data_IF_711599281845
#
_entry.id   IF_711599281845
#
_cell.length_a   1.000
_cell.length_b   1.000
_cell.length_c   1.000
_cell.angle_alpha   90.00
_cell.angle_beta   90.00
_cell.angle_gamma   90.00
#
_symmetry.space_group_name_H-M   'P 1'
#
loop_
_entity.id
_entity.type
_entity.pdbx_description
1 polymer ?
#
# COMPACT_ATOMS: atom_id res chain seq x y z
N UNK A 1 19.34 22.87 -18.98
CA UNK A 1 18.07 21.75 -18.76
C UNK A 1 18.51 21.16 -17.34
N UNK A 2 17.63 20.96 -16.54
CA UNK A 2 18.00 20.57 -15.34
C UNK A 2 18.03 18.84 -15.17
N UNK A 3 18.62 18.41 -14.42
CA UNK A 3 19.02 16.82 -14.13
C UNK A 3 17.61 16.67 -13.49
N UNK A 4 16.70 15.85 -13.97
CA UNK A 4 15.76 15.28 -13.34
C UNK A 4 15.97 13.84 -12.76
N UNK A 5 15.53 13.80 -11.28
CA UNK A 5 16.08 12.81 -10.29
C UNK A 5 14.71 12.44 -10.08
N UNK A 6 14.91 10.76 -10.42
CA UNK A 6 13.45 10.10 -9.64
C UNK A 6 13.83 8.71 -9.05
N UNK A 7 13.36 8.66 -7.37
CA UNK A 7 13.48 7.63 -6.89
C UNK A 7 12.40 6.85 -6.83
N UNK A 8 12.04 5.27 -6.82
CA UNK A 8 10.79 5.08 -6.58
C UNK A 8 11.50 4.52 -5.31
N UNK A 9 10.74 4.56 -3.62
CA UNK A 9 11.28 3.93 -2.84
C UNK A 9 9.54 2.86 -2.47
N UNK A 10 10.07 1.69 -2.28
CA UNK A 10 9.39 0.42 -1.95
C UNK A 10 9.50 0.16 -0.72
N UNK A 11 9.05 1.01 0.04
CA UNK A 11 8.66 0.22 1.96
C UNK A 11 7.84 -0.88 1.69
N UNK A 12 8.37 -1.96 2.03
CA UNK A 12 7.35 -3.49 2.21
C UNK A 12 7.51 -3.61 3.61
N UNK A 13 6.56 -4.53 4.08
CA UNK A 13 6.45 -4.76 4.95
C UNK A 13 7.45 -5.44 5.93
N UNK A 14 8.35 -6.21 5.17
CA UNK A 14 9.18 -6.71 6.04
C UNK A 14 10.77 -6.44 5.28
N UNK A 15 10.72 -5.57 4.07
CA UNK A 15 12.02 -5.24 3.64
C UNK A 15 11.71 -3.98 2.55
N UNK A 16 13.17 -3.07 2.82
CA UNK A 16 12.01 -2.04 2.25
C UNK A 16 13.89 -1.66 1.19
N UNK A 17 13.08 -1.04 0.32
CA UNK A 17 14.09 -0.53 -1.04
C UNK A 17 13.92 0.43 -2.24
N UNK A 18 14.87 0.91 -2.71
CA UNK A 18 14.71 2.06 -3.60
C UNK A 18 15.38 1.28 -5.09
N UNK A 19 14.85 2.02 -6.40
CA UNK A 19 15.69 2.54 -7.61
C UNK A 19 15.30 3.97 -8.01
N UNK A 20 16.40 3.47 -8.89
CA UNK A 20 16.27 5.44 -9.25
C UNK A 20 17.04 6.01 -10.56
N UNK A 21 16.54 6.89 -11.09
CA UNK A 21 17.59 7.07 -12.74
C UNK A 21 17.78 8.61 -12.21
N UNK A 22 19.20 8.65 -12.70
CA UNK A 22 19.93 9.79 -13.46
C UNK A 22 20.30 10.52 -14.26
N UNK A 23 19.53 10.15 -15.12
CA UNK A 23 19.93 10.52 -16.89
C UNK A 23 19.32 11.46 -16.83
N UNK A 24 19.63 12.24 -18.27
CA UNK A 24 18.73 13.42 -18.44
C UNK A 24 17.80 12.92 -18.94
N UNK A 25 16.29 13.81 -19.04
CA UNK A 25 15.17 14.10 -19.66
C UNK A 25 14.93 12.81 -20.81
N UNK A 26 15.59 13.62 -21.79
CA UNK A 26 15.77 12.93 -23.04
C UNK A 26 16.64 11.08 -23.54
N UNK A 27 17.27 10.87 -22.36
CA UNK A 27 18.11 9.83 -22.49
C UNK A 27 17.28 8.32 -22.40
N UNK A 28 17.43 7.42 -22.85
CA UNK A 28 17.14 6.24 -22.19
C UNK A 28 16.97 5.85 -20.90
N UNK A 29 15.93 5.50 -20.46
CA UNK A 29 15.83 5.06 -18.60
C UNK A 29 16.45 3.98 -18.54
N UNK A 30 17.61 3.38 -17.95
CA UNK A 30 17.83 2.56 -17.04
C UNK A 30 17.82 2.74 -15.51
N UNK A 31 16.64 2.48 -15.09
CA UNK A 31 16.40 2.50 -13.98
C UNK A 31 17.80 1.78 -13.17
N UNK A 32 18.27 2.27 -12.36
CA UNK A 32 19.86 1.63 -11.15
C UNK A 32 18.90 1.11 -9.59
N UNK A 33 18.99 -0.20 -9.17
CA UNK A 33 18.74 -0.73 -8.14
C UNK A 33 19.96 -0.07 -7.27
N UNK A 34 19.56 0.04 -6.04
CA UNK A 34 20.51 -0.11 -4.36
C UNK A 34 20.51 -1.43 -3.99
N UNK A 35 21.31 -2.33 -4.14
CA UNK A 35 22.06 -3.57 -3.45
C UNK A 35 22.26 -2.97 -2.18
N UNK A 36 21.73 -4.07 -1.35
CA UNK A 36 21.99 -3.67 0.37
C UNK A 36 22.70 -5.20 0.83
N UNK A 37 23.63 -5.09 1.84
CA UNK A 37 23.91 -6.40 2.08
C UNK A 37 25.32 -6.71 2.35
N UNK A 38 25.97 -5.56 1.84
CA UNK A 38 27.63 -6.36 1.65
C UNK A 38 28.59 -6.64 2.73
N UNK A 39 28.20 -5.69 4.03
CA UNK A 39 28.70 -6.29 5.15
C UNK A 39 28.19 -7.06 5.78
N UNK A 40 27.35 -8.00 5.60
CA UNK A 40 26.88 -9.60 6.00
C UNK A 40 26.83 -10.40 4.94
N UNK A 41 27.69 -9.87 3.69
CA UNK A 41 27.90 -11.01 2.56
C UNK A 41 26.77 -11.32 1.95
N UNK A 42 25.55 -10.52 2.08
CA UNK A 42 24.45 -10.65 0.84
C UNK A 42 24.40 -9.09 -0.29
N UNK A 43 23.75 -9.66 -0.95
CA UNK A 43 23.46 -8.63 -2.37
C UNK A 43 21.98 -9.05 -2.52
N UNK A 44 21.00 -8.08 -2.23
CA UNK A 44 19.86 -8.29 -2.19
C UNK A 44 19.34 -7.04 -2.93
N UNK A 45 18.20 -6.73 -3.28
CA UNK A 45 17.48 -5.84 -4.05
C UNK A 45 16.58 -4.79 -2.85
N UNK A 46 16.72 -5.20 -1.49
CA UNK A 46 15.68 -5.14 -0.75
C UNK A 46 16.20 -5.26 1.22
N UNK A 47 16.50 -3.93 1.82
CA UNK A 47 17.26 -4.17 3.18
C UNK A 47 16.10 -4.68 4.29
N UNK A 48 16.29 -5.16 5.16
CA UNK A 48 14.85 -5.24 6.11
C UNK A 48 14.53 -3.81 6.98
N UNK A 49 12.86 -4.44 7.21
CA UNK A 49 12.44 -2.70 7.84
C UNK A 49 12.32 -2.57 9.13
N UNK A 50 14.02 -2.52 9.57
CA UNK A 50 14.05 -2.00 11.00
C UNK A 50 14.76 -0.43 11.11
N UNK A 51 15.00 -0.28 12.21
CA UNK A 51 15.42 1.51 12.57
C UNK A 51 16.20 1.12 14.04
N UNK A 52 16.99 2.07 14.21
CA UNK A 52 17.89 1.75 15.16
C UNK A 52 18.29 3.57 15.81
N UNK A 53 17.91 3.97 17.05
CA UNK A 53 17.75 5.16 17.53
C UNK A 53 19.01 4.80 18.50
N UNK A 54 19.25 5.74 19.30
CA UNK A 54 20.25 5.89 20.63
C UNK A 54 19.50 6.14 21.66
N UNK A 55 19.83 6.65 22.86
CA UNK A 55 18.68 7.23 24.38
C UNK A 55 18.53 7.92 24.35
N UNK A 56 18.67 9.28 23.24
CA UNK A 56 18.45 10.15 23.15
C UNK A 56 17.13 10.66 22.01
N UNK A 57 16.91 9.27 21.28
CA UNK A 57 15.95 9.22 20.19
C UNK A 57 16.01 9.59 18.42
N UNK A 58 17.85 10.09 18.84
CA UNK A 58 18.51 10.26 17.53
C UNK A 58 18.83 9.12 16.57
N UNK A 59 18.43 9.09 15.27
CA UNK A 59 18.73 7.87 14.44
C UNK A 59 19.58 7.92 14.33
N UNK A 60 20.06 6.26 14.39
CA UNK A 60 21.84 5.87 14.09
C UNK A 60 21.78 5.18 12.56
N UNK A 61 20.63 4.32 12.43
CA UNK A 61 21.09 3.69 11.13
C UNK A 61 19.58 2.69 10.41
N UNK A 62 19.74 2.12 9.36
CA UNK A 62 18.46 1.65 9.28
C UNK A 62 19.08 -0.01 8.63
N UNK A 63 18.27 -0.75 8.31
CA UNK A 63 18.31 -2.13 7.37
C UNK A 63 19.49 -3.00 8.05
N UNK A 64 19.79 -3.56 7.47
CA UNK A 64 20.91 -4.82 7.83
C UNK A 64 21.97 -3.99 8.63
N UNK A 65 22.24 -2.63 8.18
CA UNK A 65 23.15 -1.75 9.13
C UNK A 65 22.34 -1.42 10.84
N UNK A 66 21.56 -1.37 10.68
CA UNK A 66 20.72 -1.45 12.03
C UNK A 66 20.50 -2.69 12.57
N UNK A 67 20.06 -3.57 12.17
CA UNK A 67 21.10 -5.18 12.78
C UNK A 67 22.20 -5.47 13.10
N UNK A 68 22.67 -5.29 12.42
CA UNK A 68 24.07 -5.72 12.92
C UNK A 68 25.05 -4.59 13.54
N UNK A 69 24.78 -3.51 13.77
CA UNK A 69 24.59 -2.54 15.21
C UNK A 69 24.32 -3.25 16.44
N UNK A 70 22.99 -3.20 16.54
CA UNK A 70 21.91 -3.29 17.48
C UNK A 70 22.53 -4.72 17.83
N UNK A 71 23.09 -6.11 17.37
CA UNK A 71 23.48 -7.18 17.78
C UNK A 71 24.81 -6.78 17.55
N UNK A 72 25.71 -6.00 17.59
CA UNK A 72 27.01 -6.32 18.07
C UNK A 72 27.24 -5.51 19.29
N UNK A 73 26.61 -4.76 19.88
CA UNK A 73 26.33 -3.73 20.73
C UNK A 73 26.37 -5.11 22.14
N UNK A 74 27.26 -4.44 23.13
CA UNK A 74 27.29 -5.55 24.42
C UNK A 74 26.01 -5.07 25.11
N UNK A 75 25.48 -5.91 25.96
CA UNK A 75 24.18 -6.33 26.46
C UNK A 75 23.65 -4.80 27.64
N UNK A 76 24.63 -4.14 28.04
CA UNK A 76 23.88 -2.76 28.52
C UNK A 76 23.71 -1.79 27.82
N UNK A 77 24.89 -1.76 26.87
CA UNK A 77 24.55 -0.91 25.77
C UNK A 77 23.50 -0.74 24.43
N UNK A 78 23.38 -1.80 24.43
CA UNK A 78 21.97 -2.14 23.49
C UNK A 78 20.74 -1.49 24.19
N UNK A 79 20.38 -2.08 25.61
CA UNK A 79 18.97 -1.60 26.69
C UNK A 79 19.21 -0.34 26.28
N UNK A 80 19.72 0.32 26.30
CA UNK A 80 19.61 1.45 26.06
C UNK A 80 18.98 2.68 24.61
N UNK A 81 19.29 1.73 23.81
CA UNK A 81 19.08 2.16 22.29
C UNK A 81 17.77 1.65 22.34
N UNK A 82 17.00 2.40 21.04
CA UNK A 82 15.68 1.66 20.53
C UNK A 82 16.03 1.21 19.01
N UNK A 83 15.89 -0.21 19.71
CA UNK A 83 15.21 -0.79 18.48
C UNK A 83 14.43 -1.09 17.48
N UNK A 84 13.34 -0.50 16.70
CA UNK A 84 12.22 -0.91 15.99
C UNK A 84 12.17 -2.01 14.99
N UNK A 85 11.85 -3.38 15.03
CA UNK A 85 12.01 -3.75 14.14
C UNK A 85 10.76 -4.72 13.35
N UNK A 86 10.52 -4.60 12.53
CA UNK A 86 8.88 -5.47 11.73
C UNK A 86 7.49 -4.57 12.25
N UNK A 87 7.94 -3.38 12.24
CA UNK A 87 7.29 -2.26 12.86
C UNK A 87 5.69 -2.15 12.06
N UNK A 88 6.41 -2.40 10.70
CA UNK A 88 5.16 -2.49 9.84
C UNK A 88 4.29 -4.18 9.75
N UNK A 89 4.96 -4.94 9.73
CA UNK A 89 3.97 -6.52 10.30
C UNK A 89 2.88 -6.37 11.09
N UNK A 90 3.55 -5.76 11.96
CA UNK A 90 1.49 -5.28 13.10
C UNK A 90 0.62 -4.57 12.36
N UNK A 91 0.90 -3.50 11.27
CA UNK A 91 0.33 -2.25 10.72
C UNK A 91 -0.60 -2.92 9.76
N UNK A 92 0.24 -4.03 8.72
CA UNK A 92 -0.18 -4.48 7.79
C UNK A 92 -0.04 -6.28 7.36
N UNK A 93 -1.42 -6.91 7.23
CA UNK A 93 -1.30 -8.35 6.91
C UNK A 93 -0.80 -8.12 5.18
N UNK A 94 0.29 -9.16 5.03
CA UNK A 94 0.64 -9.03 3.63
C UNK A 94 -0.65 -9.05 2.28
N UNK A 95 -0.52 -7.98 1.63
CA UNK A 95 -1.52 -7.92 0.59
C UNK A 95 -1.04 -8.45 -0.79
N UNK A 96 -2.17 -8.63 -1.89
CA UNK A 96 -1.98 -8.93 -3.29
C UNK A 96 -3.09 -7.65 -3.64
N UNK A 97 -2.28 -7.24 -4.71
CA UNK A 97 -3.32 -6.30 -5.71
C UNK A 97 -3.39 -6.64 -6.50
N UNK A 98 -4.68 -6.52 -7.40
CA UNK A 98 -4.89 -7.36 -8.74
C UNK A 98 -5.43 -5.84 -9.72
N UNK A 99 -4.81 -5.95 -10.78
CA UNK A 99 -4.87 -4.83 -11.45
C UNK A 99 -5.43 -5.25 -13.06
N UNK A 100 -6.39 -4.50 -13.48
CA UNK A 100 -6.47 -5.17 -15.22
C UNK A 100 -5.96 -4.10 -15.95
N UNK A 101 -5.47 -4.29 -17.03
CA UNK A 101 -5.06 -2.96 -18.13
C UNK A 101 -5.24 -3.72 -19.56
N UNK A 102 -5.29 -2.80 -20.61
CA UNK A 102 -5.26 -2.73 -22.01
C UNK A 102 -4.26 -2.10 -22.25
N UNK A 103 -3.24 -2.96 -22.95
CA UNK A 103 -1.96 -2.10 -23.79
C UNK A 103 -2.44 -1.73 -25.07
N UNK A 104 -2.73 -0.13 -25.02
CA UNK A 104 -2.78 0.75 -26.11
C UNK A 104 -1.46 0.32 -27.35
N UNK A 105 -2.20 0.82 -28.44
CA UNK A 105 -0.75 1.04 -29.41
C UNK A 105 -0.12 2.39 -28.59
N UNK A 106 1.13 2.07 -29.19
CA UNK A 106 2.17 2.77 -28.71
C UNK A 106 2.67 2.36 -27.12
N UNK A 107 2.32 1.39 -26.38
CA UNK A 107 2.75 0.98 -25.48
C UNK A 107 2.56 1.60 -24.29
N UNK A 108 1.33 2.30 -24.22
CA UNK A 108 0.52 3.37 -22.74
C UNK A 108 0.02 2.41 -21.97
N UNK A 109 -0.19 2.03 -21.01
CA UNK A 109 -1.74 1.37 -20.06
C UNK A 109 -2.79 2.35 -19.84
N UNK A 110 -3.84 1.46 -20.12
CA UNK A 110 -5.31 1.87 -19.81
C UNK A 110 -5.71 0.68 -19.25
N UNK A 111 -6.02 0.95 -17.28
CA UNK A 111 -6.78 0.77 -16.42
C UNK A 111 -8.08 -0.26 -16.94
N UNK A 112 -8.79 -0.91 -16.79
CA UNK A 112 -10.69 -1.61 -17.14
C UNK A 112 -10.52 -1.69 -16.09
N UNK A 113 -10.15 -1.84 -15.06
CA UNK A 113 -11.15 -2.47 -13.37
C UNK A 113 -10.08 -1.35 -12.75
N UNK A 114 -10.41 -0.87 -11.24
CA UNK A 114 -10.61 0.10 -10.41
C UNK A 114 -9.32 -1.12 -10.17
N UNK A 115 -7.96 -0.96 -8.90
CA UNK A 115 -7.48 -1.88 -8.10
C UNK A 115 -7.79 -2.62 -7.13
N UNK A 116 -8.29 -3.94 -6.79
CA UNK A 116 -8.34 -4.43 -6.06
C UNK A 116 -7.57 -5.49 -5.49
N UNK A 117 -7.50 -5.73 -3.90
CA UNK A 117 -6.59 -6.90 -3.06
C UNK A 117 -7.82 -7.39 -1.92
N UNK A 118 -6.28 -8.11 -1.14
CA UNK A 118 -7.08 -9.07 0.23
C UNK A 118 -5.46 -8.82 0.97
N UNK A 119 -5.62 -9.64 2.04
CA UNK A 119 -4.81 -9.70 3.25
C UNK A 119 -4.14 -11.24 3.18
N UNK A 120 -4.11 -11.68 1.68
CA UNK A 120 -3.39 -12.82 1.66
C UNK A 120 -2.18 -13.45 1.03
N UNK A 121 -1.66 -12.17 1.16
CA UNK A 121 -0.17 -12.11 0.19
C UNK A 121 1.23 -12.91 1.36
N UNK A 122 2.15 -12.87 0.79
CA UNK A 122 3.21 -13.88 1.32
C UNK A 122 3.26 -13.82 3.03
N UNK A 123 2.76 -12.76 3.49
CA UNK A 123 3.06 -12.73 5.09
C UNK A 123 1.88 -13.85 5.66
N UNK A 124 1.04 -14.51 4.92
CA UNK A 124 -0.16 -15.24 5.58
C UNK A 124 0.60 -16.69 5.51
N UNK A 125 1.61 -16.78 4.68
CA UNK A 125 2.96 -18.11 4.84
C UNK A 125 3.40 -18.25 5.81
N UNK A 126 4.30 -16.54 6.08
CA UNK A 126 5.12 -16.36 7.18
C UNK A 126 4.45 -16.70 8.94
N UNK A 127 3.14 -16.35 8.91
CA UNK A 127 1.99 -16.67 10.11
C UNK A 127 2.21 -18.27 10.13
N UNK A 128 1.80 -19.07 9.15
CA UNK A 128 1.66 -20.37 8.98
C UNK A 128 3.12 -21.03 9.59
N UNK A 129 4.14 -20.38 9.35
CA UNK A 129 5.39 -21.39 9.77
C UNK A 129 5.82 -21.10 11.19
N UNK A 130 4.85 -19.61 11.61
CA UNK A 130 5.89 -19.03 12.96
C UNK A 130 4.85 -19.83 13.65
N UNK A 131 3.18 -20.47 13.64
CA UNK A 131 2.42 -20.77 14.27
C UNK A 131 3.25 -22.02 14.46
N UNK A 132 3.55 -23.13 13.27
CA UNK A 132 3.75 -24.56 13.10
C UNK A 132 5.04 -24.86 14.17
N UNK A 133 6.04 -23.50 13.95
CA UNK A 133 7.13 -23.27 15.30
C UNK A 133 6.85 -23.19 16.57
N UNK A 134 5.94 -22.72 16.40
CA UNK A 134 4.83 -22.52 18.16
C UNK A 134 4.48 -23.70 18.71
N UNK A 135 3.75 -24.53 17.97
CA UNK A 135 3.21 -25.91 17.89
C UNK A 135 4.05 -26.86 18.09
N UNK A 136 5.07 -26.89 17.36
CA UNK A 136 6.44 -27.87 17.87
C UNK A 136 7.16 -27.31 19.46
N UNK A 137 7.79 -26.34 19.66
CA UNK A 137 7.91 -25.81 20.79
C UNK A 137 7.10 -25.39 22.01
N UNK A 138 5.70 -25.51 22.07
CA UNK A 138 5.03 -24.70 22.89
C UNK A 138 4.92 -24.03 22.98
N UNK A 139 3.45 -22.72 23.08
CA UNK A 139 3.02 -21.94 23.28
C UNK A 139 4.23 -21.18 24.55
N UNK A 140 3.98 -21.64 25.42
CA UNK A 140 5.18 -20.82 26.57
C UNK A 140 6.73 -20.64 26.56
N UNK A 141 7.19 -21.99 25.77
CA UNK A 141 8.39 -21.93 25.20
C UNK A 141 8.87 -20.96 24.01
N UNK A 142 7.91 -20.70 23.01
CA UNK A 142 7.90 -20.34 22.23
C UNK A 142 7.99 -18.42 22.26
N UNK A 143 6.83 -18.06 22.99
CA UNK A 143 6.49 -16.74 23.84
C UNK A 143 7.93 -16.36 24.59
N UNK A 144 8.52 -17.41 25.17
CA UNK A 144 9.74 -16.79 26.21
C UNK A 144 10.60 -16.60 25.04
N UNK A 145 11.06 -17.19 24.03
CA UNK A 145 11.85 -17.03 23.20
C UNK A 145 11.50 -15.96 22.16
N UNK A 146 10.78 -15.51 21.68
CA UNK A 146 10.09 -14.82 20.85
C UNK A 146 10.54 -13.23 21.69
N UNK A 147 10.00 -13.34 22.60
CA UNK A 147 10.87 -12.26 23.52
C UNK A 147 12.14 -11.89 24.03
N UNK A 148 13.05 -12.65 24.23
CA UNK A 148 14.10 -13.15 24.74
C UNK A 148 15.32 -13.13 23.69
N UNK A 149 15.00 -13.86 22.45
CA UNK A 149 16.13 -13.57 21.19
C UNK A 149 15.21 -13.24 20.23
N UNK A 150 14.41 -12.01 20.03
CA UNK A 150 14.19 -11.63 18.75
C UNK A 150 15.16 -11.06 17.49
N UNK A 151 16.42 -11.01 17.61
CA UNK A 151 17.55 -11.64 16.76
C UNK A 151 17.74 -12.79 15.77
N UNK A 152 17.45 -13.72 17.00
CA UNK A 152 17.39 -15.09 16.30
C UNK A 152 16.02 -15.26 15.35
N UNK A 153 14.96 -15.05 16.32
CA UNK A 153 13.78 -15.42 15.46
C UNK A 153 13.74 -14.30 14.34
N UNK A 154 14.61 -13.41 13.91
CA UNK A 154 14.23 -12.60 12.75
C UNK A 154 14.75 -13.34 11.71
N UNK A 155 16.26 -13.85 11.78
CA UNK A 155 17.27 -14.49 10.84
C UNK A 155 16.75 -16.10 10.85
N UNK A 156 16.12 -16.40 11.79
CA UNK A 156 15.04 -17.76 11.23
C UNK A 156 13.56 -17.21 10.21
N UNK A 157 13.00 -16.01 10.37
CA UNK A 157 12.45 -15.56 9.58
C UNK A 157 12.66 -14.91 8.35
N UNK A 158 13.69 -14.24 8.18
CA UNK A 158 14.45 -14.61 6.94
C UNK A 158 15.14 -15.47 6.07
N UNK A 159 15.54 -16.52 6.87
CA UNK A 159 15.67 -17.78 6.48
C UNK A 159 14.32 -18.41 5.78
N UNK A 160 13.51 -18.23 6.62
CA UNK A 160 11.80 -18.96 5.65
C UNK A 160 11.54 -17.95 4.85
N UNK A 161 11.73 -17.42 4.52
CA UNK A 161 11.18 -16.06 3.52
C UNK A 161 12.09 -16.37 2.20
N UNK A 162 13.78 -16.81 2.10
CA UNK A 162 14.29 -17.36 0.90
C UNK A 162 13.74 -19.02 1.25
N UNK A 163 13.49 -20.05 1.85
CA UNK A 163 12.71 -21.13 1.59
C UNK A 163 11.66 -21.37 0.78
N UNK A 164 10.73 -20.42 1.49
CA UNK A 164 9.24 -20.07 0.58
C UNK A 164 9.52 -20.52 -1.42
N UNK A 165 11.00 -19.70 -1.56
CA UNK A 165 10.73 -19.33 -2.88
C UNK A 165 11.03 -20.72 -3.45
N UNK A 166 11.33 -21.90 -3.23
CA UNK A 166 11.69 -23.48 -3.50
C UNK A 166 10.27 -24.13 -3.47
N UNK A 167 10.12 -24.96 -4.25
CA UNK A 167 8.79 -26.53 -3.70
C UNK A 167 9.51 -27.25 -3.33
N UNK A 168 10.31 -27.78 -2.30
CA UNK A 168 11.33 -28.82 -1.87
C UNK A 168 11.01 -28.95 -0.02
N UNK A 169 11.96 -29.78 0.29
CA UNK A 169 11.54 -30.15 1.64
C UNK A 169 12.65 -29.04 2.23
N UNK A 170 12.25 -28.75 3.46
CA UNK A 170 13.03 -27.13 4.04
C UNK A 170 13.75 -27.56 5.54
N UNK A 171 14.76 -27.32 5.06
CA UNK A 171 15.54 -27.62 6.49
C UNK A 171 16.20 -25.97 7.38
N UNK A 172 15.68 -25.70 8.41
CA UNK A 172 15.60 -24.29 9.55
C UNK A 172 17.20 -24.92 10.13
N UNK A 173 17.90 -23.86 10.27
CA UNK A 173 18.55 -24.22 11.26
C UNK A 173 17.90 -23.98 12.85
N UNK A 174 18.49 -24.59 13.57
CA UNK A 174 17.71 -24.52 15.25
C UNK A 174 18.68 -23.28 15.95
N UNK A 175 18.04 -22.31 16.25
CA UNK A 175 19.00 -21.37 16.56
C UNK A 175 19.19 -21.12 18.22
N UNK A 176 20.70 -21.03 18.55
CA UNK A 176 21.37 -21.69 19.72
C UNK A 176 20.76 -21.83 21.00
N UNK A 177 19.93 -20.55 21.38
CA UNK A 177 19.15 -20.01 22.62
C UNK A 177 18.05 -21.03 22.55
N UNK A 178 16.90 -21.09 21.31
CA UNK A 178 16.01 -21.73 20.67
C UNK A 178 16.82 -23.40 21.43
N UNK A 179 17.44 -23.85 20.87
CA UNK A 179 17.54 -25.33 21.13
C UNK A 179 18.54 -25.49 22.55
N UNK A 180 19.11 -24.33 23.10
CA UNK A 180 19.13 -24.94 24.74
C UNK A 180 18.09 -24.24 25.62
N UNK A 181 17.29 -23.49 25.51
CA UNK A 181 15.58 -23.76 26.07
C UNK A 181 15.10 -24.68 26.13
N UNK A 182 14.94 -25.22 24.84
CA UNK A 182 14.26 -26.88 24.02
C UNK A 182 14.53 -27.69 25.48
N UNK A 183 16.21 -27.71 25.21
CA UNK A 183 16.54 -29.10 25.94
C UNK A 183 16.71 -29.18 27.27
N UNK A 184 16.61 -27.82 27.92
CA UNK A 184 15.61 -27.49 29.47
C UNK A 184 14.66 -28.12 29.70
N UNK A 185 13.84 -28.13 29.01
CA UNK A 185 12.66 -28.69 29.02
C UNK A 185 12.62 -30.14 28.95
N UNK A 186 13.12 -31.02 27.76
CA UNK A 186 13.34 -32.18 27.19
C UNK A 186 14.13 -32.57 26.66
N UNK A 187 13.92 -33.94 26.02
CA UNK A 187 15.13 -34.19 24.70
C UNK A 187 14.46 -33.48 23.60
N UNK A 188 15.15 -32.91 22.49
CA UNK A 188 14.75 -32.36 21.58
C UNK A 188 14.43 -32.53 20.84
N UNK A 189 14.20 -34.22 20.43
CA UNK A 189 13.51 -35.50 19.47
C UNK A 189 12.08 -35.57 19.85
N UNK A 190 11.61 -35.27 21.06
CA UNK A 190 10.38 -35.42 21.27
C UNK A 190 9.66 -34.54 21.13
N UNK A 191 10.25 -32.96 20.84
CA UNK A 191 9.39 -32.04 20.29
C UNK A 191 8.50 -32.44 18.83
N UNK A 192 9.37 -33.69 18.21
CA UNK A 192 8.76 -33.77 16.73
C UNK A 192 8.02 -35.08 16.83
N UNK A 193 8.18 -35.85 17.71
CA UNK A 193 7.41 -37.54 17.40
C UNK A 193 6.24 -37.49 16.77
N UNK A 194 5.01 -36.29 17.80
CA UNK A 194 3.60 -36.32 17.84
C UNK A 194 3.34 -35.52 16.45
N UNK A 195 4.23 -34.83 15.62
CA UNK A 195 3.90 -33.83 14.50
C UNK A 195 4.16 -34.73 13.20
N UNK A 196 3.67 -34.96 12.25
CA UNK A 196 3.56 -35.26 10.75
C UNK A 196 4.11 -34.37 9.78
N UNK A 197 4.80 -34.76 9.19
CA UNK A 197 6.23 -34.17 8.31
C UNK A 197 6.82 -32.96 8.66
N UNK A 198 7.61 -33.21 9.73
CA UNK A 198 8.86 -32.58 10.08
C UNK A 198 9.26 -33.80 11.21
N UNK A 199 10.83 -33.24 11.06
CA UNK A 199 11.41 -34.01 11.70
C UNK A 199 13.08 -33.25 12.49
N UNK A 200 13.81 -34.17 13.54
CA UNK A 200 15.03 -33.22 13.74
C UNK A 200 16.35 -33.87 13.32
N UNK A 201 17.12 -33.59 12.51
CA UNK A 201 18.03 -33.66 12.46
C UNK A 201 19.35 -32.75 12.55
N UNK A 202 20.56 -33.40 13.47
CA UNK A 202 21.57 -32.86 13.74
C UNK A 202 21.64 -31.00 13.51
N UNK A 203 20.70 -30.67 14.68
CA UNK A 203 20.93 -28.83 14.42
C UNK A 203 19.67 -28.23 14.07
N UNK A 204 18.66 -29.11 13.36
CA UNK A 204 18.28 -28.28 12.46
C UNK A 204 16.45 -28.89 12.24
N UNK A 205 16.06 -28.03 11.96
CA UNK A 205 14.12 -28.77 11.51
C UNK A 205 14.13 -29.05 10.42
N UNK A 206 13.83 -30.21 10.16
CA UNK A 206 13.14 -30.69 8.22
C UNK A 206 12.11 -30.59 8.54
N UNK A 207 11.35 -29.91 7.86
CA UNK A 207 10.03 -30.01 7.17
C UNK A 207 9.69 -30.22 5.85
N UNK A 208 8.71 -31.50 5.31
CA UNK A 208 8.58 -32.10 4.28
C UNK A 208 7.47 -31.00 3.27
N UNK A 209 8.25 -31.07 2.33
CA UNK A 209 7.49 -29.80 1.12
C UNK A 209 5.83 -30.30 1.23
N UNK A 210 5.75 -31.59 1.40
CA UNK A 210 3.77 -31.64 1.69
C UNK A 210 3.38 -30.55 2.57
N UNK A 211 4.02 -30.67 4.06
CA UNK A 211 3.88 -29.85 5.26
C UNK A 211 4.33 -28.49 4.84
N UNK A 212 5.26 -27.74 4.02
CA UNK A 212 5.28 -26.55 3.37
C UNK A 212 4.60 -25.90 2.47
N UNK A 213 3.89 -26.73 1.51
CA UNK A 213 2.71 -26.29 0.76
C UNK A 213 1.57 -26.59 1.64
N UNK A 214 1.68 -27.18 2.45
CA UNK A 214 0.08 -27.05 3.52
C UNK A 214 -0.20 -25.86 4.29
N UNK A 215 0.85 -24.63 4.04
CA UNK A 215 1.16 -23.42 4.51
C UNK A 215 0.68 -22.43 4.09
N UNK A 216 0.59 -22.41 2.69
CA UNK A 216 0.32 -21.59 1.57
C UNK A 216 -1.12 -21.70 1.25
N UNK A 217 -1.55 -23.24 1.53
CA UNK A 217 -3.09 -23.52 1.22
C UNK A 217 -4.47 -22.29 1.65
N UNK A 218 -4.11 -21.64 2.37
CA UNK A 218 -5.44 -20.41 2.43
C UNK A 218 -5.01 -19.05 2.07
N UNK A 219 -3.41 -18.66 1.43
CA UNK A 219 -2.88 -17.79 0.52
C UNK A 219 -3.53 -18.25 -0.79
N UNK A 220 -3.15 -19.00 -1.14
CA UNK A 220 -3.72 -19.45 -2.67
C UNK A 220 -5.09 -19.84 -2.94
N UNK A 221 -5.60 -20.54 -2.23
CA UNK A 221 -7.30 -20.27 -1.94
C UNK A 221 -7.97 -19.15 -2.06
N UNK A 222 -7.49 -18.01 -1.14
CA UNK A 222 -7.88 -16.34 -1.68
C UNK A 222 -7.47 -16.36 -2.55
N UNK A 223 -6.05 -16.21 -3.36
CA UNK A 223 -5.65 -15.29 -4.91
C UNK A 223 -6.43 -15.97 -5.53
N UNK A 224 -6.52 -17.51 -5.57
CA UNK A 224 -7.41 -18.27 -6.83
C UNK A 224 -8.91 -17.09 -7.17
N UNK A 225 -9.50 -16.95 -5.97
CA UNK A 225 -10.82 -16.77 -5.45
C UNK A 225 -10.98 -15.19 -6.08
N UNK A 226 -10.28 -14.06 -5.75
CA UNK A 226 -10.06 -13.28 -6.40
C UNK A 226 -9.67 -12.77 -7.71
N UNK A 227 -8.57 -13.98 -8.14
CA UNK A 227 -8.29 -14.01 -9.77
C UNK A 227 -9.70 -14.17 -10.67
N UNK A 228 -10.25 -15.32 -10.06
CA UNK A 228 -11.90 -16.03 -10.58
C UNK A 228 -12.85 -14.88 -10.19
N UNK A 229 -12.77 -13.73 -9.70
CA UNK A 229 -14.09 -13.11 -9.19
C UNK A 229 -13.53 -11.64 -10.40
N UNK A 230 -12.49 -11.39 -10.57
CA UNK A 230 -11.81 -10.30 -11.77
C UNK A 230 -11.84 -11.37 -13.27
N UNK A 231 -11.66 -12.29 -13.20
CA UNK A 231 -12.14 -12.84 -14.92
C UNK A 231 -13.59 -13.13 -15.20
N UNK A 232 -14.50 -13.25 -14.21
CA UNK A 232 -15.91 -13.42 -14.03
C UNK A 232 -16.63 -11.86 -14.75
N UNK A 233 -15.71 -11.14 -14.75
CA UNK A 233 -15.88 -9.66 -15.62
C UNK A 233 -15.75 -10.04 -16.67
N UNK A 234 -16.19 -9.18 -18.42
CA UNK A 234 -16.28 -9.27 -19.25
C UNK A 234 -15.11 -8.24 -19.93
N UNK A 235 -13.88 -8.93 -20.06
CA UNK A 235 -12.68 -8.50 -19.84
C UNK A 235 -11.64 -9.71 -20.61
N UNK A 236 -11.46 -8.83 -21.78
CA UNK A 236 -10.57 -9.93 -22.97
C UNK A 236 -9.33 -10.12 -22.50
N UNK A 237 -8.96 -11.10 -21.57
CA UNK A 237 -7.73 -11.12 -20.98
C UNK A 237 -6.87 -12.09 -21.91
N UNK A 238 -6.39 -11.88 -21.90
CA UNK A 238 -4.85 -12.77 -22.73
C UNK A 238 -3.48 -13.27 -21.88
N UNK A 239 -3.04 -12.36 -20.84
CA UNK A 239 -1.89 -12.85 -19.96
C UNK A 239 -2.41 -12.11 -18.55
N UNK A 240 -1.89 -13.63 -17.54
CA UNK A 240 -1.81 -12.89 -16.58
C UNK A 240 -0.55 -12.87 -15.74
N UNK A 241 0.21 -11.77 -15.21
CA UNK A 241 1.35 -11.09 -14.66
C UNK A 241 1.37 -11.08 -13.18
N UNK A 242 2.41 -12.46 -13.31
CA UNK A 242 2.97 -12.32 -11.30
C UNK A 242 3.79 -11.16 -11.27
N UNK A 243 3.92 -10.48 -10.37
CA UNK A 243 4.81 -9.60 -9.97
C UNK A 243 5.07 -9.53 -8.47
N UNK A 244 6.06 -8.57 -8.18
CA UNK A 244 6.38 -8.28 -6.72
C UNK A 244 7.23 -9.17 -5.99
N UNK A 245 7.70 -8.94 -4.52
CA UNK A 245 8.24 -10.34 -3.33
C UNK A 245 7.49 -11.93 -3.52
N UNK A 246 6.72 -11.97 -3.53
CA UNK A 246 5.82 -12.94 -3.50
C UNK A 246 5.24 -14.36 -4.68
N UNK A 247 5.70 -13.42 -5.63
CA UNK A 247 5.55 -14.27 -7.01
C UNK A 247 7.20 -14.76 -6.91
N UNK A 248 8.25 -14.62 -6.61
CA UNK A 248 9.12 -15.69 -6.52
C UNK A 248 8.88 -16.91 -5.85
N UNK A 249 7.94 -17.49 -5.52
CA UNK A 249 7.56 -18.29 -5.08
C UNK A 249 6.90 -19.49 -6.08
N UNK A 250 7.79 -20.58 -6.15
CA UNK A 250 7.64 -21.63 -7.18
C UNK A 250 6.32 -22.02 -6.86
N UNK A 251 5.84 -22.41 -5.61
CA UNK A 251 4.38 -23.13 -5.13
C UNK A 251 3.34 -22.06 -5.88
N UNK A 252 3.68 -20.48 -5.68
CA UNK A 252 2.70 -19.40 -5.91
C UNK A 252 2.67 -19.49 -7.90
N UNK A 253 3.56 -19.73 -7.97
CA UNK A 253 3.93 -19.29 -9.72
C UNK A 253 2.91 -21.14 -10.07
N UNK A 254 3.03 -22.11 -9.99
CA UNK A 254 3.05 -23.09 -10.45
C UNK A 254 1.28 -23.41 -9.98
N UNK A 255 1.05 -22.84 -9.12
CA UNK A 255 -0.68 -22.92 -8.43
C UNK A 255 -1.16 -22.31 -9.61
N UNK A 256 -1.02 -20.67 -9.99
CA UNK A 256 -1.92 -20.26 -10.66
C UNK A 256 -1.65 -20.77 -11.86
N UNK A 257 -0.63 -21.25 -12.83
CA UNK A 257 -0.26 -21.70 -14.10
C UNK A 257 -1.40 -22.93 -13.86
N UNK A 258 -1.45 -23.60 -12.88
CA UNK A 258 -2.46 -24.92 -13.02
C UNK A 258 -3.56 -24.65 -13.05
N UNK A 259 -4.27 -23.74 -11.91
CA UNK A 259 -5.26 -22.70 -12.56
C UNK A 259 -5.72 -22.29 -13.46
N UNK A 260 -5.33 -21.49 -13.96
CA UNK A 260 -5.32 -21.22 -15.62
C UNK A 260 -4.81 -20.67 -16.27
N UNK A 261 -3.27 -21.12 -16.64
CA UNK A 261 -2.70 -21.49 -17.28
C UNK A 261 -3.23 -22.33 -18.75
N UNK A 262 -4.29 -23.21 -18.80
CA UNK A 262 -5.03 -24.06 -19.52
C UNK A 262 -5.81 -22.73 -20.52
N UNK A 263 -6.46 -21.33 -19.91
CA UNK A 263 -6.84 -20.17 -20.75
C UNK A 263 -6.50 -18.94 -20.83
N UNK A 264 -5.22 -18.67 -20.08
CA UNK A 264 -4.45 -17.45 -19.78
C UNK A 264 -2.90 -17.86 -19.99
N UNK A 265 -1.99 -17.12 -20.38
CA UNK A 265 -0.53 -17.06 -20.76
C UNK A 265 -0.54 -16.34 -19.49
N UNK A 266 -0.63 -17.28 -17.94
CA UNK A 266 1.02 -17.03 -16.84
C UNK A 266 2.37 -16.56 -17.17
N UNK A 267 2.82 -15.17 -16.68
CA UNK A 267 3.74 -14.99 -17.04
C UNK A 267 4.35 -14.53 -15.52
N UNK A 268 5.97 -14.82 -15.25
CA UNK A 268 6.23 -14.10 -14.01
C UNK A 268 7.41 -13.72 -14.95
N UNK A 269 7.84 -12.27 -14.67
CA UNK A 269 9.64 -11.49 -15.20
C UNK A 269 10.41 -12.70 -14.09
N UNK A 270 11.99 -12.93 -14.73
CA UNK A 270 12.69 -13.34 -13.73
C UNK A 270 13.14 -12.22 -12.22
N UNK A 271 13.20 -11.48 -11.95
CA UNK A 271 13.37 -10.20 -10.92
C UNK A 271 12.09 -9.95 -10.92
N UNK A 272 10.84 -10.21 -10.08
CA UNK A 272 9.95 -10.04 -10.08
C UNK A 272 9.82 -8.97 -8.49
N UNK A 273 10.16 -9.05 -7.95
CA UNK A 273 10.38 -7.80 -7.41
C UNK A 273 11.25 -6.13 -7.39
N UNK A 274 12.09 -6.73 -7.99
CA UNK A 274 13.03 -5.65 -9.08
C UNK A 274 11.85 -4.97 -10.45
N UNK A 275 10.88 -5.79 -10.83
CA UNK A 275 10.42 -5.19 -12.10
C UNK A 275 9.33 -4.08 -11.02
N UNK A 276 8.55 -4.04 -9.88
CA UNK A 276 8.17 -3.22 -9.39
C UNK A 276 8.64 -1.47 -9.38
N UNK A 277 10.02 -1.61 -8.76
CA UNK A 277 10.44 -0.58 -8.37
C UNK A 277 10.85 0.17 -9.41
N UNK A 278 11.96 -0.68 -11.05
CA UNK A 278 11.52 -0.19 -12.34
C UNK A 278 11.03 -0.06 -12.63
N UNK A 279 9.60 -0.05 -12.70
CA UNK A 279 8.37 0.22 -13.24
C UNK A 279 8.20 1.39 -12.60
N UNK A 280 8.12 1.51 -11.35
CA UNK A 280 7.81 2.85 -10.73
C UNK A 280 8.67 3.98 -11.09
N UNK A 281 10.17 3.87 -11.05
CA UNK A 281 10.75 4.63 -12.01
C UNK A 281 10.36 5.44 -13.08
N UNK A 282 10.18 4.64 -13.89
CA UNK A 282 9.49 4.87 -15.59
C UNK A 282 8.30 5.55 -15.42
N UNK A 283 7.64 4.93 -14.40
CA UNK A 283 6.03 5.80 -14.74
C UNK A 283 6.61 6.99 -13.84
N UNK A 284 7.16 7.66 -12.98
CA UNK A 284 7.94 8.73 -12.45
C UNK A 284 8.11 9.85 -13.93
N UNK A 285 9.15 8.89 -14.69
CA UNK A 285 9.51 9.54 -15.78
C UNK A 285 8.48 9.92 -16.91
N UNK A 286 7.77 9.39 -17.04
CA UNK A 286 6.40 9.39 -17.90
C UNK A 286 5.36 8.82 -17.12
N UNK A 287 5.09 9.67 -16.73
CA UNK A 287 3.46 9.59 -16.39
C UNK A 287 2.48 9.01 -17.38
N UNK A 288 2.50 9.63 -18.54
CA UNK A 288 1.62 9.24 -19.80
C UNK A 288 1.78 7.59 -20.07
N UNK A 289 2.53 6.67 -19.84
CA UNK A 289 2.50 5.76 -19.48
C UNK A 289 1.53 4.79 -18.71
N UNK A 290 0.57 5.29 -18.20
CA UNK A 290 -0.83 5.50 -17.66
C UNK A 290 -1.75 6.14 -18.52
N UNK A 291 -2.01 5.82 -19.78
CA UNK A 291 -2.53 6.79 -20.17
C UNK A 291 -4.08 7.27 -19.46
N UNK A 292 -4.78 6.32 -18.41
CA UNK A 292 -6.03 6.32 -17.97
C UNK A 292 -6.55 5.74 -17.02
N UNK A 293 -7.33 5.73 -15.60
CA UNK A 293 -7.24 4.79 -14.37
C UNK A 293 -8.72 4.61 -14.53
N UNK A 294 -9.41 3.67 -13.50
CA UNK A 294 -10.31 3.76 -13.07
C UNK A 294 -11.12 4.39 -11.85
N UNK A 295 -11.43 5.17 -11.57
CA UNK A 295 -12.05 5.87 -10.38
C UNK A 295 -12.66 4.51 -9.00
N UNK A 296 -12.00 4.58 -8.22
CA UNK A 296 -12.26 3.98 -6.81
C UNK A 296 -13.61 4.29 -6.26
N UNK A 297 -13.38 5.67 -6.15
CA UNK A 297 -14.82 6.22 -5.50
C UNK A 297 -15.53 7.14 -6.49
N UNK A 298 -16.74 7.66 -5.72
CA UNK A 298 -17.11 8.73 -6.41
C UNK A 298 -16.28 10.05 -5.61
N UNK A 299 -16.06 10.81 -6.43
CA UNK A 299 -15.55 12.05 -5.75
C UNK A 299 -16.44 13.45 -5.63
N UNK A 300 -16.20 14.21 -5.04
CA UNK A 300 -17.61 15.38 -5.34
C UNK A 300 -17.20 16.93 -4.25
N UNK A 301 -17.30 17.56 -4.48
CA UNK A 301 -17.25 18.80 -3.67
C UNK A 301 -17.98 19.50 -3.10
N UNK A 302 -18.33 20.11 -1.85
CA UNK A 302 -19.79 21.09 -1.24
C UNK A 302 -19.70 22.26 -1.50
N UNK A 303 -21.00 22.39 -2.31
CA UNK A 303 -20.90 23.85 -2.28
C UNK A 303 -22.25 24.07 -2.23
N UNK A 304 -22.49 25.70 -1.78
CA UNK A 304 -24.01 26.09 -1.26
C UNK A 304 -25.05 26.44 -2.90
N UNK A 305 -26.39 26.28 -2.42
CA UNK A 305 -26.95 26.52 -4.41
C UNK A 305 -28.17 27.73 -3.02
N UNK A 306 -28.86 27.99 -4.49
CA UNK A 306 -30.29 28.80 -3.72
C UNK A 306 -31.33 27.94 -3.48
N UNK A 307 -31.62 28.01 -2.36
CA UNK A 307 -32.79 27.17 -1.64
C UNK A 307 -34.30 26.77 -2.33
N UNK A 308 -34.43 25.83 -2.56
CA UNK A 308 -35.63 24.86 -3.84
C UNK A 308 -36.50 24.18 -2.83
N UNK A 309 -37.61 24.59 -2.49
CA UNK A 309 -38.27 23.78 -1.58
C UNK A 309 -38.81 22.31 -2.39
N UNK A 310 -38.66 22.36 -3.69
CA UNK A 310 -38.94 21.24 -4.44
C UNK A 310 -37.89 20.22 -4.22
N UNK A 311 -36.45 20.43 -4.28
CA UNK A 311 -35.62 19.68 -4.36
C UNK A 311 -34.65 19.59 -2.86
N UNK A 312 -34.56 20.63 -1.74
CA UNK A 312 -33.66 20.48 -0.68
C UNK A 312 -34.19 20.14 0.36
N UNK A 313 -33.96 19.51 1.34
CA UNK A 313 -34.46 19.44 2.27
C UNK A 313 -34.62 20.59 3.46
N UNK A 314 -35.45 20.57 4.23
CA UNK A 314 -35.88 21.83 4.93
C UNK A 314 -34.36 22.41 6.03
N UNK A 315 -34.15 21.15 6.37
CA UNK A 315 -32.83 21.59 7.66
C UNK A 315 -31.89 22.05 6.94
N UNK A 316 -31.43 21.76 5.52
CA UNK A 316 -30.02 22.00 4.99
C UNK A 316 -30.01 23.71 4.44
N UNK A 317 -31.61 24.53 4.61
CA UNK A 317 -31.88 25.62 4.62
C UNK A 317 -31.16 26.68 5.51
N UNK A 318 -30.56 27.80 4.79
CA UNK A 318 -30.16 28.63 5.72
C UNK A 318 -30.04 30.25 4.89
N UNK A 319 -30.16 31.45 5.57
CA UNK A 319 -30.13 32.74 5.25
C UNK A 319 -29.12 33.52 5.50
N UNK A 320 -28.74 34.36 4.14
CA UNK A 320 -27.77 34.94 4.33
C UNK A 320 -28.11 36.28 3.70
N UNK A 321 -26.96 37.39 3.68
CA UNK A 321 -27.26 38.90 3.21
C UNK A 321 -28.30 38.66 1.72
N UNK A 322 -27.73 38.15 0.55
CA UNK A 322 -28.34 37.74 -0.54
C UNK A 322 -29.38 36.76 -0.70
N UNK A 323 -29.91 36.16 0.45
CA UNK A 323 -31.54 35.66 0.24
C UNK A 323 -31.32 34.22 1.03
N UNK A 324 -32.44 33.20 0.90
CA UNK A 324 -32.46 32.11 1.27
C UNK A 324 -31.24 30.97 0.35
N UNK A 325 -30.64 30.01 1.10
CA UNK A 325 -29.50 28.99 0.38
C UNK A 325 -29.46 27.85 1.15
N UNK A 326 -29.14 26.55 0.35
CA UNK A 326 -29.12 25.23 0.60
C UNK A 326 -27.72 24.92 0.84
N UNK A 327 -27.05 24.55 1.54
CA UNK A 327 -25.94 24.23 2.37
C UNK A 327 -25.46 22.35 1.78
N UNK A 328 -24.30 22.29 2.03
CA UNK A 328 -23.68 20.79 1.96
C UNK A 328 -24.39 19.64 0.93
N UNK A 329 -24.45 20.52 -0.26
CA UNK A 329 -24.40 19.76 -1.15
C UNK A 329 -23.78 18.95 -1.87
N UNK A 330 -23.70 17.82 -2.27
CA UNK A 330 -22.87 16.83 -3.02
C UNK A 330 -22.40 17.19 -4.39
N UNK A 331 -21.89 18.02 -4.75
CA UNK A 331 -21.28 18.50 -6.46
C UNK A 331 -20.74 16.72 -6.79
N UNK A 332 -20.95 15.97 -7.93
CA UNK A 332 -20.13 15.13 -7.91
C UNK A 332 -19.38 15.60 -9.11
N UNK A 333 -17.95 15.33 -8.77
CA UNK A 333 -16.86 15.69 -9.84
C UNK A 333 -16.71 14.14 -10.72
N UNK A 334 -16.49 13.48 -10.52
CA UNK A 334 -16.41 12.07 -11.15
C UNK A 334 -16.81 10.81 -10.23
N UNK A 335 -17.25 10.02 -11.08
CA UNK A 335 -17.94 8.87 -10.31
C UNK A 335 -17.20 7.70 -10.46
N UNK A 336 -17.56 6.58 -9.56
CA UNK A 336 -17.15 5.34 -9.41
C UNK A 336 -17.29 4.86 -10.27
N UNK A 337 -16.05 3.98 -10.56
CA UNK A 337 -15.56 3.30 -11.73
C UNK A 337 -15.90 4.11 -13.58
N UNK A 338 -15.95 5.60 -13.11
CA UNK A 338 -15.46 6.22 -14.31
C UNK A 338 -13.80 5.96 -14.60
N UNK A 339 -13.75 6.24 -16.02
CA UNK A 339 -12.19 6.26 -16.59
C UNK A 339 -11.96 8.12 -16.44
N UNK A 340 -10.54 7.94 -16.15
CA UNK A 340 -9.77 9.19 -15.78
C UNK A 340 -8.53 9.24 -16.47
N UNK A 341 -8.41 9.78 -17.64
CA UNK A 341 -6.99 10.09 -17.90
C UNK A 341 -6.29 11.05 -17.23
N UNK A 342 -4.77 10.77 -17.30
CA UNK A 342 -3.66 10.83 -16.49
C UNK A 342 -3.69 12.59 -16.70
N UNK A 343 -3.79 13.40 -17.52
CA UNK A 343 -3.46 14.87 -17.98
C UNK A 343 -5.20 15.18 -17.61
N UNK A 344 -6.20 15.06 -17.66
CA UNK A 344 -7.18 15.66 -17.79
C UNK A 344 -7.59 16.61 -16.60
N UNK A 345 -8.26 17.56 -16.72
CA UNK A 345 -8.53 18.11 -15.77
C UNK A 345 -9.81 18.75 -15.79
N UNK A 346 -10.46 18.57 -15.16
CA UNK A 346 -12.01 19.14 -15.22
C UNK A 346 -11.82 20.61 -14.06
N UNK A 347 -12.85 21.55 -15.10
CA UNK A 347 -12.74 22.67 -14.60
C UNK A 347 -14.40 23.21 -14.36
N UNK A 348 -14.44 23.83 -13.19
CA UNK A 348 -15.81 23.93 -12.61
C UNK A 348 -15.69 25.54 -12.30
N UNK A 349 -16.92 26.18 -13.04
CA UNK A 349 -17.08 28.25 -12.65
C UNK A 349 -17.94 28.00 -11.41
N UNK A 350 -17.57 28.95 -10.51
CA UNK A 350 -18.15 29.16 -8.99
C UNK A 350 -18.42 30.86 -8.72
N UNK A 351 -19.32 30.92 -7.85
CA UNK A 351 -19.36 32.48 -7.91
C UNK A 351 -19.31 32.34 -5.76
N UNK A 352 -18.65 33.42 -5.80
CA UNK A 352 -19.19 33.48 -4.14
C UNK A 352 -20.65 33.55 -3.87
N UNK A 353 -20.99 33.15 -2.49
CA UNK A 353 -22.50 33.40 -2.24
C UNK A 353 -23.00 34.52 -1.20
N UNK A 354 -21.87 35.67 -0.90
CA UNK A 354 -21.81 36.56 -0.15
C UNK A 354 -21.20 37.71 -1.04
N UNK A 355 -21.88 39.00 -1.30
CA UNK A 355 -20.41 40.06 -2.23
C UNK A 355 -19.63 40.69 -1.14
N UNK A 356 -19.65 40.48 -0.58
CA UNK A 356 -18.57 40.86 0.39
C UNK A 356 -17.62 39.87 1.14
N UNK A 357 -17.82 38.32 0.71
CA UNK A 357 -17.02 37.43 1.16
C UNK A 357 -15.50 37.31 0.48
N UNK A 358 -14.62 37.41 1.75
CA UNK A 358 -13.17 37.62 0.90
C UNK A 358 -12.59 36.47 1.27
N UNK A 359 -12.99 35.05 1.35
CA UNK A 359 -12.43 33.93 1.87
C UNK A 359 -13.21 32.69 0.96
N UNK A 360 -13.25 31.75 -0.05
CA UNK A 360 -13.86 31.14 -0.44
C UNK A 360 -13.37 29.28 0.24
N UNK A 361 -14.30 28.17 0.47
CA UNK A 361 -13.36 27.36 0.95
C UNK A 361 -14.60 26.44 -0.16
N UNK A 362 -13.35 25.44 -0.34
CA UNK A 362 -14.22 23.97 -0.82
C UNK A 362 -13.51 22.95 0.29
N UNK A 363 -14.76 22.55 0.42
CA UNK A 363 -14.42 21.00 0.90
C UNK A 363 -14.78 19.69 0.17
N UNK A 364 -13.88 18.87 -0.21
CA UNK A 364 -14.10 17.67 -0.94
C UNK A 364 -14.15 16.30 -0.28
N UNK A 365 -14.84 15.19 -0.91
CA UNK A 365 -15.51 14.13 -0.15
C UNK A 365 -15.63 12.94 -1.19
N UNK A 366 -15.34 12.20 -0.93
CA UNK A 366 -15.65 10.78 -1.52
C UNK A 366 -16.71 9.62 -1.00
N UNK A 367 -17.41 9.07 -1.90
CA UNK A 367 -17.99 8.15 -1.04
C UNK A 367 -18.06 6.65 -2.37
N UNK A 368 -18.31 5.61 -1.73
CA UNK A 368 -18.86 4.22 -2.17
C UNK A 368 -19.79 3.94 -2.33
N UNK A 369 -20.85 4.90 -1.98
CA UNK A 369 -22.12 4.91 -1.85
C UNK A 369 -22.63 4.72 -3.44
N UNK A 370 -23.52 3.83 -4.10
CA UNK A 370 -24.57 4.24 -4.90
C UNK A 370 -24.73 5.42 -4.87
N UNK A 371 -24.86 6.39 -6.10
CA UNK A 371 -24.89 7.60 -5.91
C UNK A 371 -26.86 8.22 -6.11
N UNK A 372 -27.47 7.11 -6.32
CA UNK A 372 -28.65 7.54 -6.74
C UNK A 372 -29.62 8.30 -5.08
N UNK A 373 -30.16 9.12 -5.24
CA UNK A 373 -30.96 9.87 -4.53
C UNK A 373 -29.41 10.51 -3.38
N UNK A 374 -27.91 10.43 -3.75
CA UNK A 374 -27.38 10.96 -2.85
C UNK A 374 -27.61 12.84 -2.92
N UNK A 375 -27.07 13.12 -1.85
CA UNK A 375 -27.67 14.88 -2.34
C UNK A 375 -26.85 15.81 -1.32
N UNK A 376 -26.15 15.22 -0.19
CA UNK A 376 -25.87 15.87 0.86
C UNK A 376 -24.30 15.64 1.04
N UNK A 377 -23.30 16.12 1.71
CA UNK A 377 -21.98 15.44 2.33
C UNK A 377 -21.49 15.07 3.34
N UNK A 378 -22.78 15.42 4.46
CA UNK A 378 -23.22 14.67 5.40
C UNK A 378 -23.88 13.54 5.38
N UNK A 379 -24.40 13.07 4.56
CA UNK A 379 -25.24 11.22 4.50
C UNK A 379 -24.54 10.78 5.05
N UNK A 380 -24.62 9.49 5.31
CA UNK A 380 -23.83 8.21 5.80
C UNK A 380 -23.10 8.05 4.67
N UNK A 381 -21.64 7.30 5.06
CA UNK A 381 -20.94 6.89 3.86
C UNK A 381 -20.21 7.76 2.72
N UNK A 382 -20.51 9.45 2.96
CA UNK A 382 -19.53 10.56 2.90
C UNK A 382 -18.60 10.81 3.50
N UNK A 383 -17.16 10.81 3.36
CA UNK A 383 -16.36 11.07 3.50
C UNK A 383 -15.21 12.32 3.05
N UNK A 384 -15.01 13.03 4.16
CA UNK A 384 -14.18 14.77 3.69
C UNK A 384 -12.97 13.87 3.93
N UNK A 385 -12.04 14.31 2.44
CA UNK A 385 -11.05 13.85 1.88
C UNK A 385 -10.03 15.01 2.24
N UNK A 386 -10.26 16.39 2.29
CA UNK A 386 -9.61 17.44 2.34
C UNK A 386 -10.74 19.03 2.31
N UNK A 387 -9.99 19.97 2.35
CA UNK A 387 -10.17 21.40 1.80
C UNK A 387 -9.42 22.00 1.39
N UNK A 388 -9.59 23.34 0.69
CA UNK A 388 -8.84 24.62 0.01
C UNK A 388 -9.53 25.85 0.62
N UNK A 389 -8.64 26.92 1.10
CA UNK A 389 -9.41 28.31 1.22
C UNK A 389 -8.60 28.73 0.58
N UNK A 390 -9.73 29.94 -0.60
CA UNK A 390 -9.04 30.72 -1.53
C UNK A 390 -9.41 32.07 -0.92
N UNK A 391 -8.10 32.73 -0.66
CA UNK A 391 -8.19 34.45 -0.35
C UNK A 391 -9.06 34.88 -1.46
N UNK A 392 -9.86 35.65 -1.62
CA UNK A 392 -10.23 36.63 -2.37
C UNK A 392 -10.71 37.63 -1.87
N UNK A 393 -9.73 38.87 -1.46
CA UNK A 393 -9.86 39.98 -0.51
C UNK A 393 -10.06 40.96 -1.44
N UNK A 394 -10.42 41.03 -2.89
CA UNK A 394 -10.99 42.20 -3.85
C UNK A 394 -12.62 41.79 -4.00
N UNK A 395 -13.38 42.70 -3.65
CA UNK A 395 -15.32 42.29 -3.17
C UNK A 395 -15.61 43.80 -4.66
N UNK A 396 -14.73 44.07 -5.00
CA UNK A 396 -15.39 44.98 -6.05
C UNK A 396 -16.53 44.90 -7.04
N UNK A 397 -16.26 43.56 -7.51
CA UNK A 397 -18.04 42.70 -8.64
C UNK A 397 -18.41 41.87 -7.79
N UNK A 398 -18.12 42.02 -6.42
CA UNK A 398 -19.13 41.19 -5.50
C UNK A 398 -19.40 39.99 -6.14
N UNK A 399 -20.56 39.43 -5.87
CA UNK A 399 -20.85 38.08 -6.65
C UNK A 399 -20.88 37.31 -8.23
N UNK A 400 -20.48 38.57 -8.69
CA UNK A 400 -20.08 38.56 -10.17
C UNK A 400 -18.69 38.47 -10.35
N UNK A 401 -18.21 37.67 -9.63
CA UNK A 401 -16.45 37.05 -9.42
C UNK A 401 -16.75 36.15 -9.60
N UNK A 402 -15.64 35.51 -11.21
CA UNK A 402 -15.39 34.35 -10.91
C UNK A 402 -14.70 33.05 -10.39
N UNK A 403 -15.18 32.55 -9.99
CA UNK A 403 -14.40 31.43 -9.19
C UNK A 403 -13.91 30.28 -10.52
N UNK A 404 -12.92 30.00 -10.40
CA UNK A 404 -12.29 28.70 -11.03
C UNK A 404 -12.00 27.40 -9.98
N UNK A 405 -12.79 26.35 -10.65
CA UNK A 405 -12.01 25.34 -9.44
C UNK A 405 -11.37 24.25 -10.94
N UNK A 406 -10.26 23.95 -10.56
CA UNK A 406 -9.63 23.01 -11.50
C UNK A 406 -9.30 21.87 -11.04
N UNK A 407 -9.63 20.76 -11.45
CA UNK A 407 -9.13 19.47 -10.76
C UNK A 407 -9.07 18.28 -11.54
N UNK A 408 -7.38 17.99 -11.08
CA UNK A 408 -6.94 16.92 -11.87
C UNK A 408 -6.74 15.70 -11.40
N UNK A 409 -7.06 14.86 -11.80
CA UNK A 409 -7.51 13.28 -11.80
C UNK A 409 -6.46 12.73 -12.40
N UNK A 410 -5.57 10.94 -12.10
CA UNK A 410 -5.50 10.28 -12.96
C UNK A 410 -3.62 10.42 -12.88
N UNK A 411 -3.10 11.24 -11.83
CA UNK A 411 -2.18 11.50 -11.26
C UNK A 411 -2.07 10.67 -10.30
N UNK A 412 -0.53 10.32 -9.51
CA UNK A 412 -0.67 9.93 -8.84
C UNK A 412 -1.33 10.18 -7.14
N UNK A 413 -1.84 11.98 -7.06
CA UNK A 413 -2.46 12.77 -6.23
C UNK A 413 -3.31 13.92 -7.27
N UNK A 414 -4.66 13.40 -6.64
CA UNK A 414 -5.43 14.06 -7.06
C UNK A 414 -4.76 15.65 -6.44
N UNK A 415 -5.09 16.85 -7.28
CA UNK A 415 -4.60 18.14 -7.28
C UNK A 415 -5.60 18.76 -7.90
N UNK A 416 -6.00 19.48 -6.85
CA UNK A 416 -6.76 20.94 -7.09
C UNK A 416 -6.51 22.23 -6.78
N UNK A 417 -6.78 23.08 -7.98
CA UNK A 417 -6.35 24.33 -7.95
C UNK A 417 -7.77 25.19 -7.93
N UNK A 418 -7.87 26.43 -6.77
CA UNK A 418 -8.51 27.40 -6.97
C UNK A 418 -8.55 28.28 -7.29
N UNK A 419 -9.06 29.20 -8.25
CA UNK A 419 -8.56 30.66 -8.65
C UNK A 419 -9.88 31.62 -9.03
N UNK A 420 -9.45 32.91 -8.06
CA UNK A 420 -10.24 33.96 -7.92
C UNK A 420 -9.80 34.65 -9.69
N UNK A 421 -10.22 34.51 -10.51
CA UNK A 421 -9.92 35.44 -12.01
C UNK A 421 -9.69 36.19 -12.28
N UNK A 422 -10.39 37.25 -11.00
CA UNK A 422 -10.34 38.54 -11.43
C UNK A 422 -9.70 39.47 -11.04
N UNK A 423 -9.01 38.71 -9.46
CA UNK A 423 -7.81 38.71 -8.53
C UNK A 423 -6.64 39.14 -9.05
N UNK A 424 -6.94 37.17 -9.71
CA UNK A 424 -5.38 35.86 -9.75
C UNK A 424 -5.04 35.63 -8.91
N UNK A 425 -5.84 35.51 -7.72
CA UNK A 425 -5.46 35.01 -6.72
C UNK A 425 -5.95 33.43 -6.87
N UNK A 426 -4.70 32.35 -6.47
CA UNK A 426 -4.29 31.07 -6.92
C UNK A 426 -4.27 30.14 -5.54
N UNK A 427 -4.74 29.10 -5.00
CA UNK A 427 -3.97 28.36 -4.31
C UNK A 427 -4.29 26.88 -4.77
N UNK A 428 -2.98 26.03 -4.53
CA UNK A 428 -3.24 24.49 -4.51
C UNK A 428 -3.01 23.49 -3.53
N UNK A 429 -3.85 22.68 -3.74
CA UNK A 429 -3.52 21.22 -2.77
C UNK A 429 -3.14 19.97 -3.67
N UNK A 430 -2.86 19.18 -2.80
CA UNK A 430 -2.82 18.03 -3.28
C UNK A 430 -3.42 16.53 -2.55
N UNK A 431 -4.49 16.35 -2.67
CA UNK A 431 -5.62 15.60 -2.02
C UNK A 431 -5.54 14.00 -1.75
N UNK A 432 -5.15 13.55 -0.71
CA UNK A 432 -4.70 12.10 -0.57
C UNK A 432 -5.63 10.76 -0.65
N UNK A 433 -5.13 10.30 -1.68
CA UNK A 433 -6.05 9.44 -1.88
C UNK A 433 -6.39 8.02 -1.21
N UNK A 434 -5.71 7.88 -0.24
CA UNK A 434 -5.69 7.09 0.96
C UNK A 434 -5.28 6.61 2.37
N UNK A 435 -6.41 8.30 2.45
CA UNK A 435 -6.95 8.84 3.78
C UNK A 435 -8.37 7.68 4.59
N UNK A 436 -8.24 5.99 4.55
CA UNK A 436 -8.53 5.05 4.91
C UNK A 436 -8.90 5.78 6.31
N UNK A 437 -10.33 5.97 6.61
CA UNK A 437 -11.19 6.21 7.56
C UNK A 437 -10.14 5.67 8.85
N UNK A 438 -9.47 6.84 9.28
CA UNK A 438 -9.04 6.79 10.53
C UNK A 438 -9.54 5.99 12.22
N UNK A 439 -10.73 5.49 11.82
CA UNK A 439 -11.76 4.80 12.68
C UNK A 439 -11.28 2.98 12.64
N UNK A 440 -10.65 2.62 11.61
CA UNK A 440 -10.24 1.33 11.51
C UNK A 440 -8.91 1.23 12.32
N UNK A 441 -8.04 2.28 12.29
CA UNK A 441 -6.91 2.07 12.85
C UNK A 441 -6.91 2.38 14.66
N UNK A 442 -8.05 2.86 15.25
CA UNK A 442 -8.20 3.36 16.59
C UNK A 442 -8.86 2.03 17.53
N UNK A 443 -9.00 0.77 17.07
CA UNK A 443 -9.61 -0.05 17.62
C UNK A 443 -8.37 -1.77 18.21
N UNK A 444 -7.12 -1.07 17.93
CA UNK A 444 -6.03 -2.08 17.75
C UNK A 444 -4.89 -1.69 18.34
N UNK A 445 -4.09 -0.57 18.74
CA UNK A 445 -3.34 -0.08 19.14
C UNK A 445 -3.55 1.11 19.95
N UNK A 446 -2.92 1.02 20.96
CA UNK A 446 -2.97 1.29 22.69
C UNK A 446 -4.06 0.34 23.56
N UNK A 447 -4.17 -0.64 23.66
CA UNK A 447 -4.68 -0.85 24.86
C UNK A 447 -3.34 -2.51 24.81
N UNK A 448 -2.43 -1.76 25.46
CA UNK A 448 -1.52 -2.81 26.57
C UNK A 448 -0.36 -2.03 27.29
#
# INVERSE_FOLDING_TARGET
MANSYIIAIDFGTAYSGYAFSLTKREAETEPRLKYWGRQVALKTPKTPTCILFDEHENFLSFGYEAQSAYFKTRSDESRKKFFFECFKMSLYGGTIDITVHEVLEGGALKELHKASGNDFGGQTVDKKFKEFLREIFSDSLWDAYEKEHPAELQKMMYEISVLKESDDDVEISCPYNLGEMAKEKQKMEKFFESLRGVSWNQGAIKISKQKVRSFFAESLNGITKSVREILKKDFKIEYILLVGGYARSLILRQHITNQFGGQYKVLCPSHPQEAIMKGAVLFGRNPALVASRISAFTYGVSLCHRFDESKHKADKRYTNKEGEWCDSIFCILVKENEEVGWDKTSEYSCTPIERDQTAITFAFYRTERKIQGLMYVDEWGVEKIGSIILESPDTARGMNREIKLQIKFGATEMTTTAIDVDSGSTVKIDLDFMAKSIKSFRNNVWQK
#
